data_IF_820611003712
#
_entry.id   IF_820611003712
#
_cell.length_a   1.000
_cell.length_b   1.000
_cell.length_c   1.000
_cell.angle_alpha   90.00
_cell.angle_beta   90.00
_cell.angle_gamma   90.00
#
_symmetry.space_group_name_H-M   'P 1'
#
loop_
_entity.id
_entity.type
_entity.pdbx_description
1 polymer ?
#
# COMPACT_ATOMS: atom_id res chain seq x y z
N UNK A 1 -12.99 -9.73 0.33
CA UNK A 1 -13.35 -10.38 0.45
C UNK A 1 -12.91 -11.45 -0.98
N UNK A 2 -12.80 -10.62 -2.42
CA UNK A 2 -12.19 -11.57 -3.26
C UNK A 2 -11.07 -12.12 -3.59
N UNK A 3 -10.15 -10.97 -2.75
CA UNK A 3 -8.52 -11.47 -2.80
C UNK A 3 -8.09 -12.06 -1.49
N UNK A 4 -8.88 -12.75 -0.71
CA UNK A 4 -9.05 -13.37 0.58
C UNK A 4 -8.18 -14.88 0.42
N UNK A 5 -8.01 -15.77 -0.94
CA UNK A 5 -7.84 -16.69 -0.98
C UNK A 5 -6.16 -16.59 -1.75
N UNK A 6 -5.80 -15.97 -1.95
CA UNK A 6 -4.49 -15.11 -2.50
C UNK A 6 -3.27 -15.31 -1.96
N UNK A 7 -3.09 -15.64 -0.30
CA UNK A 7 -2.07 -15.60 0.21
C UNK A 7 -1.54 -14.31 0.11
N UNK A 8 -1.58 -12.94 -0.10
CA UNK A 8 -0.78 -12.04 -0.17
C UNK A 8 -1.27 -11.18 0.24
N UNK A 9 -0.01 -10.28 0.75
CA UNK A 9 -0.43 -9.26 1.66
C UNK A 9 -1.70 -7.91 0.70
N UNK A 10 -2.40 -7.18 1.53
CA UNK A 10 -3.66 -6.60 1.50
C UNK A 10 -3.58 -5.47 2.27
N UNK A 11 -3.20 -3.91 2.22
CA UNK A 11 -3.29 -2.83 2.63
C UNK A 11 -4.28 -1.83 2.35
N UNK A 12 -5.69 -1.55 3.21
CA UNK A 12 -6.42 -0.65 2.75
C UNK A 12 -6.07 0.71 3.29
N UNK A 13 -7.05 2.00 3.49
CA UNK A 13 -7.06 3.13 4.14
C UNK A 13 -5.47 4.05 3.98
N UNK A 14 -4.36 3.55 3.23
CA UNK A 14 -3.29 4.08 2.74
C UNK A 14 -3.71 5.86 1.99
N UNK A 15 -2.41 7.01 2.64
CA UNK A 15 -2.77 8.10 2.52
C UNK A 15 -2.80 8.62 0.52
N UNK A 16 -3.54 8.01 0.05
CA UNK A 16 -3.19 8.22 -1.56
C UNK A 16 -4.72 7.72 -1.95
N UNK A 17 -5.28 8.67 -3.05
CA UNK A 17 -6.06 8.31 -3.38
C UNK A 17 -7.11 9.73 -4.37
N UNK A 18 -8.55 9.30 -3.85
CA UNK A 18 -9.36 10.56 -3.77
C UNK A 18 -10.14 11.72 -2.61
N UNK A 19 -9.84 11.13 -1.92
CA UNK A 19 -9.75 11.29 -0.63
C UNK A 19 -8.77 12.05 0.36
N UNK A 20 -8.77 13.20 0.78
CA UNK A 20 -7.81 14.31 2.02
C UNK A 20 -6.35 14.89 1.01
N UNK A 21 -5.70 14.61 2.00
CA UNK A 21 -4.01 15.50 1.06
C UNK A 21 -3.57 13.64 0.85
N UNK A 22 -2.67 13.24 -0.64
CA UNK A 22 -2.10 12.63 -1.01
C UNK A 22 -0.69 12.57 -0.60
N UNK A 23 -0.65 11.63 -0.26
CA UNK A 23 1.30 11.23 -0.40
C UNK A 23 1.46 10.86 -1.58
N UNK A 24 2.73 11.48 -1.78
CA UNK A 24 3.72 11.47 -3.11
C UNK A 24 4.05 9.78 -2.87
N UNK A 25 3.21 9.22 -4.55
CA UNK A 25 3.68 8.02 -4.82
C UNK A 25 4.63 7.45 -5.61
N UNK A 26 5.63 7.52 -5.53
CA UNK A 26 7.08 7.26 -6.36
C UNK A 26 6.57 6.15 -8.01
N UNK A 27 6.32 6.39 -8.90
CA UNK A 27 6.42 5.52 -10.15
C UNK A 27 7.53 4.98 -10.85
N UNK A 28 7.42 3.05 -10.34
CA UNK A 28 9.05 2.40 -10.34
C UNK A 28 9.58 2.29 -9.74
N UNK A 29 9.57 2.94 -8.34
CA UNK A 29 10.52 2.76 -7.11
C UNK A 29 10.58 1.16 -6.68
N UNK A 30 11.08 0.83 -5.57
CA UNK A 30 10.85 -0.29 -4.82
C UNK A 30 10.33 0.13 -3.97
N UNK A 31 9.45 -0.95 -3.64
CA UNK A 31 8.87 -0.56 -1.89
C UNK A 31 8.35 -1.76 -1.44
N UNK A 32 7.97 -2.38 0.38
CA UNK A 32 7.41 -3.15 0.99
C UNK A 32 6.18 -2.41 1.25
N UNK A 33 5.37 -3.65 1.03
CA UNK A 33 3.75 -3.72 1.39
C UNK A 33 4.09 -4.73 3.14
N UNK A 34 3.72 -3.98 4.27
CA UNK A 34 3.42 -5.14 5.17
C UNK A 34 1.68 -5.29 5.81
N UNK A 35 1.19 -6.44 5.18
CA UNK A 35 -0.07 -6.31 5.43
C UNK A 35 -0.95 -6.33 6.96
N UNK A 36 0.56 -6.86 7.93
CA UNK A 36 0.33 -7.16 9.21
C UNK A 36 0.62 -5.85 9.99
N UNK A 37 1.60 -5.29 9.90
CA UNK A 37 1.59 -3.78 10.00
C UNK A 37 0.69 -2.86 9.15
N UNK A 38 0.00 -2.85 8.46
CA UNK A 38 -0.77 -2.33 7.38
C UNK A 38 -0.10 -0.75 6.81
N UNK A 39 1.47 -1.13 6.63
CA UNK A 39 2.53 0.02 6.20
C UNK A 39 2.97 -0.36 4.53
N UNK A 40 3.40 0.70 3.86
CA UNK A 40 3.79 0.80 2.54
C UNK A 40 4.93 1.59 2.97
N UNK A 41 5.90 0.83 2.44
CA UNK A 41 7.16 1.61 3.00
C UNK A 41 8.02 1.86 1.34
N UNK A 42 8.74 3.04 1.01
CA UNK A 42 8.99 3.45 -0.48
C UNK A 42 10.63 3.69 0.31
N UNK A 43 11.75 2.59 -0.57
CA UNK A 43 13.22 2.55 -0.75
C UNK A 43 13.66 3.75 -2.09
N UNK A 44 14.91 4.18 -1.30
CA UNK A 44 15.58 4.74 -2.45
C UNK A 44 16.69 3.87 -3.47
#
# INVERSE_FOLDING_TARGET
DRLGHLGIPIVSALPFGHDGVNAALPVGGRATLDGTAGTLTIHR
#
